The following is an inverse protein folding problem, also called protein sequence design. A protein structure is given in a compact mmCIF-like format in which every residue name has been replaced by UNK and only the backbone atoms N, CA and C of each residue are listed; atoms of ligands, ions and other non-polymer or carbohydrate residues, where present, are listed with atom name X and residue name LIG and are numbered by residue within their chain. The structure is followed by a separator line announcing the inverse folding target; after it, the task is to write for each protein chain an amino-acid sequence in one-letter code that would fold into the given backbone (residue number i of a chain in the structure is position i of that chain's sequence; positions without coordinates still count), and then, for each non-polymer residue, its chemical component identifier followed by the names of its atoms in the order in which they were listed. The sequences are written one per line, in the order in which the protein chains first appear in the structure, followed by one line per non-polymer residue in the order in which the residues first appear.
data_IF_776363221113
#
_entry.id   IF_776363221113
#
_cell.length_a   1.000
_cell.length_b   1.000
_cell.length_c   1.000
_cell.angle_alpha   90.00
_cell.angle_beta   90.00
_cell.angle_gamma   90.00
#
_symmetry.space_group_name_H-M   'P 1'
#
loop_
_entity.id
_entity.type
_entity.pdbx_description
1 polymer ?
#
# COMPACT_ATOMS: atom_id res chain seq x y z
N UNK A 1 26.83 40.77 -28.40
CA UNK A 1 28.05 40.36 -29.42
C UNK A 1 27.38 39.67 -30.71
N UNK A 2 27.55 40.02 -31.65
CA UNK A 2 26.85 39.30 -33.15
C UNK A 2 27.91 39.15 -33.52
N UNK A 3 27.16 37.28 -34.74
CA UNK A 3 27.81 37.04 -36.38
C UNK A 3 26.41 35.75 -35.90
N UNK A 4 25.99 35.33 -36.63
CA UNK A 4 25.97 35.48 -37.90
C UNK A 4 26.32 34.66 -39.43
N UNK A 5 25.54 34.66 -40.22
CA UNK A 5 25.82 33.71 -41.22
C UNK A 5 26.43 32.92 -41.43
N UNK A 6 25.67 31.05 -42.48
CA UNK A 6 25.32 31.48 -43.79
C UNK A 6 25.11 30.09 -44.87
N UNK A 7 24.01 29.99 -45.35
CA UNK A 7 24.21 29.42 -46.17
C UNK A 7 25.04 28.49 -47.46
N UNK A 8 25.07 27.53 -47.62
CA UNK A 8 25.24 26.65 -49.05
C UNK A 8 23.90 25.92 -49.05
N UNK A 9 23.26 25.70 -50.19
CA UNK A 9 22.19 24.74 -50.65
C UNK A 9 23.42 23.72 -51.96
N UNK A 10 22.82 22.54 -52.22
CA UNK A 10 23.58 21.58 -52.94
C UNK A 10 22.37 20.89 -53.50
N UNK A 11 22.06 21.16 -54.76
CA UNK A 11 20.93 20.31 -55.80
C UNK A 11 22.12 19.19 -56.04
N UNK A 12 21.47 17.82 -56.39
CA UNK A 12 21.25 17.16 -57.87
C UNK A 12 20.77 15.53 -57.49
N UNK A 13 19.53 16.03 -58.66
CA UNK A 13 18.99 14.01 -58.99
C UNK A 13 20.30 13.83 -60.31
N UNK A 14 19.78 12.59 -61.11
CA UNK A 14 20.02 11.20 -60.11
C UNK A 14 21.16 10.24 -61.66
N UNK A 15 21.88 8.94 -61.82
CA UNK A 15 22.43 8.77 -62.88
C UNK A 15 21.56 7.26 -63.29
N UNK A 16 21.20 7.37 -64.36
CA UNK A 16 20.39 6.04 -65.03
C UNK A 16 21.41 5.27 -65.54
N UNK A 17 21.62 3.92 -64.99
CA UNK A 17 22.58 2.56 -65.61
C UNK A 17 21.75 1.68 -66.35
N UNK A 18 21.58 2.21 -68.10
CA UNK A 18 21.15 1.02 -68.93
C UNK A 18 22.49 0.36 -69.54
N UNK A 19 21.83 -0.83 -69.26
CA UNK A 19 22.63 -2.82 -69.53
C UNK A 19 21.55 -2.90 -70.41
N UNK A 20 21.89 -3.20 -71.37
CA UNK A 20 22.12 -4.32 -72.59
C UNK A 20 20.86 -5.61 -72.58
N UNK A 21 20.26 -5.63 -73.37
CA UNK A 21 19.68 -6.90 -74.35
C UNK A 21 20.50 -7.85 -74.84
N UNK A 22 20.49 -8.72 -74.14
CA UNK A 22 21.10 -9.95 -74.93
C UNK A 22 19.85 -10.65 -75.39
N UNK A 23 19.49 -10.83 -76.63
CA UNK A 23 18.41 -11.67 -77.94
C UNK A 23 19.47 -13.29 -77.96
N UNK A 24 18.83 -13.97 -77.00
CA UNK A 24 19.14 -15.25 -77.44
C UNK A 24 18.34 -16.41 -77.81
N UNK A 25 18.03 -16.71 -78.90
CA UNK A 25 16.91 -17.82 -79.75
C UNK A 25 16.70 -18.89 -78.85
N UNK A 26 15.52 -19.19 -78.76
CA UNK A 26 14.98 -21.00 -78.58
C UNK A 26 15.22 -21.83 -78.59
N UNK A 27 15.28 -23.13 -77.65
CA UNK A 27 14.90 -23.94 -78.59
C UNK A 27 13.71 -24.88 -77.28
N UNK A 28 12.54 -24.69 -78.41
CA UNK A 28 10.93 -25.55 -78.37
C UNK A 28 11.36 -26.72 -77.41
N UNK A 29 10.97 -27.09 -76.37
CA UNK A 29 11.42 -28.39 -76.24
C UNK A 29 9.83 -28.68 -75.36
N UNK A 30 9.17 -29.92 -77.01
CA UNK A 30 8.41 -30.46 -76.45
C UNK A 30 7.50 -30.57 -75.12
N UNK A 31 6.38 -30.70 -75.01
CA UNK A 31 5.28 -30.82 -74.11
C UNK A 31 5.99 -32.02 -73.51
N UNK A 32 6.22 -32.32 -72.00
CA UNK A 32 6.29 -33.46 -71.14
C UNK A 32 4.95 -33.11 -70.16
N UNK A 33 3.82 -33.72 -71.02
CA UNK A 33 2.71 -33.71 -69.97
C UNK A 33 3.21 -34.00 -68.68
N UNK A 34 3.13 -33.73 -67.66
CA UNK A 34 3.41 -33.54 -66.60
C UNK A 34 2.20 -34.57 -65.58
N UNK A 35 2.07 -35.70 -65.72
CA UNK A 35 0.60 -36.15 -64.98
C UNK A 35 0.80 -35.89 -63.67
N UNK A 36 -0.26 -34.86 -63.45
CA UNK A 36 -0.35 -34.71 -62.14
C UNK A 36 -0.47 -35.94 -61.05
N UNK A 37 0.44 -36.65 -60.29
CA UNK A 37 0.17 -37.30 -59.82
C UNK A 37 -0.66 -37.45 -58.48
N UNK A 38 -1.70 -37.60 -58.63
CA UNK A 38 -2.32 -37.17 -57.04
C UNK A 38 -2.00 -38.67 -56.35
N UNK A 39 -1.01 -39.12 -56.25
CA UNK A 39 -0.31 -40.05 -55.44
C UNK A 39 1.00 -39.20 -54.62
N UNK A 40 0.11 -39.03 -52.75
CA UNK A 40 0.82 -39.33 -52.28
C UNK A 40 0.70 -38.15 -50.94
N UNK A 41 0.03 -37.26 -50.86
CA UNK A 41 -0.45 -36.15 -50.38
C UNK A 41 -1.65 -36.77 -49.61
N UNK A 42 -1.91 -37.57 -48.81
CA UNK A 42 -2.37 -38.04 -47.62
C UNK A 42 -1.79 -37.57 -46.64
N UNK A 43 -2.22 -35.95 -46.24
CA UNK A 43 -1.98 -35.28 -44.93
C UNK A 43 -2.31 -36.63 -44.03
N UNK A 44 -1.09 -37.13 -43.41
CA UNK A 44 -1.60 -38.19 -42.42
C UNK A 44 -1.13 -36.99 -41.18
N UNK A 45 -2.54 -35.87 -40.87
CA UNK A 45 -3.19 -35.48 -39.71
C UNK A 45 -4.06 -36.74 -39.29
N UNK A 46 -3.21 -37.42 -38.56
CA UNK A 46 -3.68 -38.36 -37.64
C UNK A 46 -3.65 -37.78 -36.39
N UNK A 47 -5.03 -37.48 -36.00
CA UNK A 47 -5.25 -36.61 -34.85
C UNK A 47 -4.85 -37.36 -33.49
N UNK A 48 -4.94 -38.75 -33.45
CA UNK A 48 -4.82 -39.40 -32.51
C UNK A 48 -3.40 -39.61 -32.00
N UNK A 49 -2.33 -39.28 -32.64
CA UNK A 49 -0.70 -39.90 -32.84
C UNK A 49 -0.51 -38.56 -32.10
N UNK A 50 -0.99 -37.47 -31.75
CA UNK A 50 -0.02 -35.73 -31.29
C UNK A 50 -0.92 -35.43 -29.90
N UNK A 51 -1.96 -35.98 -30.08
CA UNK A 51 -3.18 -35.37 -28.39
C UNK A 51 -2.76 -36.20 -27.75
N UNK A 52 -1.51 -37.12 -27.18
CA UNK A 52 -1.26 -37.57 -25.85
C UNK A 52 0.15 -37.27 -26.32
N UNK A 53 0.96 -36.91 -26.57
CA UNK A 53 2.25 -35.69 -26.68
C UNK A 53 2.26 -34.42 -26.20
N UNK A 54 1.10 -33.55 -26.74
CA UNK A 54 0.55 -32.29 -26.08
C UNK A 54 -0.12 -32.34 -25.13
N UNK A 55 -0.59 -33.63 -24.64
CA UNK A 55 -1.45 -33.75 -22.91
C UNK A 55 -0.52 -33.79 -22.45
N UNK A 56 0.44 -34.08 -22.26
CA UNK A 56 1.76 -34.41 -21.43
C UNK A 56 2.56 -33.40 -21.13
N UNK A 57 2.46 -31.88 -22.08
CA UNK A 57 2.99 -30.84 -21.96
C UNK A 57 1.89 -29.61 -21.23
N UNK A 58 0.49 -30.17 -21.39
CA UNK A 58 -0.40 -29.16 -20.60
C UNK A 58 -0.47 -28.84 -19.18
N UNK A 59 -0.28 -29.87 -18.90
CA UNK A 59 -0.44 -30.29 -17.12
C UNK A 59 0.81 -29.51 -16.45
N UNK A 60 2.12 -30.03 -16.84
CA UNK A 60 3.25 -29.12 -15.76
C UNK A 60 3.47 -27.77 -16.87
N UNK A 61 2.73 -27.15 -18.11
CA UNK A 61 2.64 -25.83 -18.40
C UNK A 61 1.15 -25.25 -17.71
N UNK A 62 0.39 -25.47 -16.99
CA UNK A 62 -0.57 -25.16 -16.40
C UNK A 62 -0.42 -25.27 -14.70
N UNK A 63 0.91 -26.05 -13.94
CA UNK A 63 1.27 -26.43 -12.63
C UNK A 63 2.33 -25.02 -13.29
N UNK A 64 3.24 -24.73 -13.80
CA UNK A 64 3.93 -23.67 -13.85
C UNK A 64 3.26 -22.41 -13.91
N UNK A 65 2.53 -22.43 -14.98
CA UNK A 65 1.19 -20.53 -14.93
C UNK A 65 0.99 -20.78 -13.43
N UNK A 66 0.18 -21.53 -12.49
CA UNK A 66 -0.45 -21.44 -11.38
C UNK A 66 0.57 -21.24 -10.38
N UNK A 67 2.39 -21.67 -10.26
CA UNK A 67 3.17 -21.29 -9.36
C UNK A 67 3.80 -20.04 -9.61
N UNK A 68 3.97 -19.89 -11.04
CA UNK A 68 4.25 -18.15 -11.16
C UNK A 68 2.99 -17.05 -10.99
N UNK A 69 1.98 -17.65 -11.27
CA UNK A 69 0.57 -16.56 -9.95
C UNK A 69 0.85 -16.69 -8.51
N UNK A 70 1.14 -18.14 -8.46
CA UNK A 70 1.09 -17.82 -6.58
C UNK A 70 2.08 -17.07 -6.31
N UNK A 71 3.24 -16.60 -6.73
CA UNK A 71 4.73 -15.71 -6.35
C UNK A 71 3.70 -14.44 -6.42
N UNK A 72 3.28 -13.92 -7.49
CA UNK A 72 2.84 -12.85 -7.77
C UNK A 72 1.51 -12.40 -6.74
N UNK A 73 0.54 -13.49 -6.22
CA UNK A 73 -0.35 -12.77 -5.64
C UNK A 73 0.36 -12.92 -3.84
N UNK A 74 1.50 -13.66 -4.11
CA UNK A 74 2.47 -13.51 -2.44
C UNK A 74 2.92 -12.27 -2.33
N UNK A 75 3.49 -12.10 -3.19
CA UNK A 75 4.47 -10.71 -3.65
C UNK A 75 3.48 -9.20 -3.17
N UNK A 76 2.24 -9.19 -3.84
CA UNK A 76 1.11 -8.25 -3.83
C UNK A 76 0.93 -8.56 -2.09
N UNK A 77 0.34 -9.38 -1.72
CA UNK A 77 0.23 -9.73 -0.10
C UNK A 77 1.49 -9.05 1.50
N UNK A 78 2.29 -9.70 0.78
CA UNK A 78 3.65 -9.26 1.46
C UNK A 78 3.91 -7.74 1.03
N UNK A 79 3.66 -6.86 0.13
CA UNK A 79 3.82 -5.83 -0.08
C UNK A 79 2.66 -4.61 0.74
N UNK A 80 1.15 -5.67 0.90
CA UNK A 80 0.51 -4.86 1.79
C UNK A 80 0.65 -5.22 3.09
N UNK A 81 0.98 -6.20 3.59
CA UNK A 81 1.61 -6.38 4.59
C UNK A 81 2.42 -5.52 5.28
N UNK A 82 3.50 -4.59 4.32
CA UNK A 82 4.72 -4.34 4.89
C UNK A 82 4.29 -2.55 4.83
N UNK A 83 3.29 -2.50 4.10
CA UNK A 83 2.82 -1.03 4.01
C UNK A 83 2.13 -1.24 5.33
N UNK A 84 1.22 -1.19 6.13
CA UNK A 84 0.44 -2.21 7.11
C UNK A 84 1.74 -1.64 8.53
N UNK A 85 2.53 -2.34 8.50
CA UNK A 85 3.43 -2.54 9.27
C UNK A 85 4.54 -0.72 9.24
N UNK A 86 4.52 -0.52 8.29
CA UNK A 86 5.31 1.29 8.45
C UNK A 86 4.09 1.93 8.48
N UNK A 87 3.01 1.96 8.04
CA UNK A 87 1.95 2.86 8.93
C UNK A 87 1.73 2.72 10.41
N UNK A 88 1.70 1.31 11.08
CA UNK A 88 2.06 1.17 12.50
C UNK A 88 3.45 1.89 13.00
N UNK A 89 3.98 1.84 12.20
CA UNK A 89 5.49 2.50 12.82
C UNK A 89 5.25 4.07 13.11
N UNK A 90 4.84 4.82 11.94
CA UNK A 90 4.46 5.86 12.06
C UNK A 90 2.92 6.37 12.73
N UNK A 91 2.14 5.54 13.38
CA UNK A 91 1.36 5.73 15.03
C UNK A 91 2.68 5.23 16.08
N UNK A 92 3.01 4.22 16.24
CA UNK A 92 3.49 4.22 17.32
C UNK A 92 5.04 5.16 17.80
N UNK A 93 5.58 6.06 17.09
CA UNK A 93 6.31 6.89 17.24
C UNK A 93 5.48 8.37 18.02
N UNK A 94 4.45 9.12 17.68
CA UNK A 94 3.88 9.85 18.43
C UNK A 94 3.01 9.40 19.61
N UNK A 95 3.08 8.40 19.98
CA UNK A 95 2.14 7.67 20.76
C UNK A 95 3.01 7.68 21.89
N UNK A 96 4.92 6.72 21.71
CA UNK A 96 5.80 6.83 22.56
C UNK A 96 6.77 8.35 23.19
N UNK A 97 6.02 9.27 22.23
CA UNK A 97 6.54 10.95 22.59
C UNK A 97 5.88 11.22 23.35
N UNK A 98 4.06 11.11 23.20
CA UNK A 98 3.10 11.69 24.33
C UNK A 98 3.41 10.89 25.44
N UNK A 99 3.48 9.90 25.55
CA UNK A 99 4.38 8.94 27.03
C UNK A 99 4.97 10.07 27.65
N UNK A 100 6.19 10.24 26.95
CA UNK A 100 7.55 10.74 27.30
C UNK A 100 6.96 12.29 28.15
N UNK A 101 6.27 13.39 26.92
CA UNK A 101 5.57 14.18 27.33
C UNK A 101 4.50 14.24 28.78
N UNK A 102 3.99 13.29 28.79
CA UNK A 102 2.92 13.01 29.68
C UNK A 102 3.68 13.17 31.71
N UNK A 103 4.92 12.41 31.06
CA UNK A 103 5.41 12.05 32.12
C UNK A 103 6.55 13.42 32.40
N UNK A 104 6.98 14.51 31.72
CA UNK A 104 7.16 15.52 31.82
C UNK A 104 6.66 16.46 32.11
N UNK A 105 4.89 16.32 32.09
CA UNK A 105 4.07 17.09 32.60
C UNK A 105 4.09 17.06 33.92
N UNK A 106 3.86 15.80 34.37
CA UNK A 106 3.95 15.17 35.67
C UNK A 106 4.65 15.53 36.45
N UNK A 107 5.87 15.44 36.17
CA UNK A 107 7.60 16.27 37.05
C UNK A 107 7.14 17.96 36.89
N UNK A 108 6.94 18.73 35.80
CA UNK A 108 6.70 19.96 35.95
C UNK A 108 6.12 20.44 37.19
N UNK A 109 4.38 19.67 37.86
CA UNK A 109 3.97 20.47 38.50
C UNK A 109 4.37 20.35 39.68
N UNK A 110 5.33 21.11 40.69
CA UNK A 110 5.74 20.98 41.81
C UNK A 110 4.28 21.18 42.70
N UNK A 111 4.33 20.95 43.94
CA UNK A 111 3.73 21.29 45.12
C UNK A 111 2.35 20.08 45.33
N UNK A 112 2.09 19.52 44.39
CA UNK A 112 0.51 19.00 44.14
C UNK A 112 -0.51 19.26 45.35
N UNK A 113 -1.51 20.37 45.62
CA UNK A 113 -2.30 20.40 46.20
C UNK A 113 -3.31 19.46 46.02
N UNK A 114 -4.38 19.17 46.83
CA UNK A 114 -5.36 18.32 47.40
C UNK A 114 -6.28 18.24 45.96
N UNK A 115 -6.37 19.46 45.41
CA UNK A 115 -7.12 19.22 43.62
C UNK A 115 -6.57 18.71 42.75
N UNK A 116 -5.16 19.29 42.72
CA UNK A 116 -3.95 18.39 41.30
C UNK A 116 -3.70 17.14 41.65
N UNK A 117 -3.86 16.50 42.92
CA UNK A 117 -3.04 15.48 43.15
C UNK A 117 -4.31 14.47 42.37
N UNK A 118 -5.44 14.74 42.84
CA UNK A 118 -6.33 13.52 41.97
C UNK A 118 -6.62 13.91 40.44
N UNK A 119 -5.99 14.61 39.64
CA UNK A 119 -6.29 14.72 38.17
C UNK A 119 -5.04 14.39 37.71
N UNK A 120 -3.78 14.62 38.70
CA UNK A 120 -2.19 14.24 38.31
C UNK A 120 -2.42 12.43 38.21
N UNK A 121 -2.83 12.28 39.50
CA UNK A 121 -2.88 10.85 40.09
C UNK A 121 -3.69 9.71 38.69
N UNK A 122 -4.88 10.60 38.60
CA UNK A 122 -5.26 10.24 37.48
C UNK A 122 -4.87 9.84 35.83
N UNK A 123 -4.37 11.32 35.56
CA UNK A 123 -3.04 11.01 34.37
C UNK A 123 -1.69 9.87 34.62
N UNK A 124 -1.44 9.96 35.95
CA UNK A 124 -0.21 8.71 36.00
C UNK A 124 -1.02 7.23 35.17
N UNK A 125 -2.18 6.79 35.84
CA UNK A 125 -3.12 5.66 36.02
C UNK A 125 -3.03 5.44 34.13
N UNK A 126 -4.17 6.60 33.92
CA UNK A 126 -4.63 6.46 32.35
C UNK A 126 -3.02 6.30 31.46
N UNK A 127 -2.06 6.96 32.01
CA UNK A 127 -0.94 6.66 31.26
C UNK A 127 -0.17 4.71 31.04
N UNK A 128 0.14 4.54 32.43
CA UNK A 128 0.33 3.40 32.70
C UNK A 128 -1.03 2.28 31.74
N UNK A 129 -2.29 2.78 31.71
CA UNK A 129 -2.84 1.86 31.15
C UNK A 129 -2.74 1.97 29.86
N UNK A 130 -2.75 2.89 29.40
CA UNK A 130 -2.16 3.19 27.41
C UNK A 130 -0.84 2.13 26.91
N UNK A 131 -0.15 2.03 27.99
CA UNK A 131 1.60 1.81 28.00
C UNK A 131 1.58 0.50 28.00
N UNK A 132 0.37 -0.28 29.02
CA UNK A 132 0.33 -1.67 29.14
C UNK A 132 0.11 -2.20 27.95
N UNK A 133 -1.13 -1.72 27.25
CA UNK A 133 -1.72 -2.48 25.47
C UNK A 133 -0.92 -2.73 24.71
N UNK A 134 -1.09 -3.94 23.99
CA UNK A 134 -0.59 -4.04 22.92
C UNK A 134 -1.16 -4.54 21.85
N UNK A 135 -2.57 -4.29 21.88
CA UNK A 135 -3.45 -4.80 20.48
C UNK A 135 -3.68 -2.99 20.43
N UNK A 136 -3.87 -2.97 18.51
CA UNK A 136 -4.34 -2.19 18.28
C UNK A 136 -5.63 -1.16 18.77
N UNK A 137 -6.47 -2.00 18.93
CA UNK A 137 -8.02 -1.62 19.40
C UNK A 137 -8.00 -1.11 20.73
N UNK A 138 -7.24 -1.99 21.49
CA UNK A 138 -6.85 -1.68 22.81
C UNK A 138 -6.21 0.04 23.27
N UNK A 139 -4.81 0.00 22.81
CA UNK A 139 -3.97 0.83 22.63
C UNK A 139 -5.26 2.08 21.97
N UNK A 140 -6.23 2.04 21.09
CA UNK A 140 -6.53 3.13 20.76
C UNK A 140 -7.30 3.72 21.54
N UNK A 141 -8.37 2.99 22.26
CA UNK A 141 -9.49 3.03 23.80
C UNK A 141 -7.79 3.89 24.97
N UNK A 142 -7.67 3.35 25.44
CA UNK A 142 -6.55 3.70 26.48
C UNK A 142 -5.93 5.22 26.09
N UNK A 143 -5.71 4.99 24.60
CA UNK A 143 -5.03 6.74 24.55
C UNK A 143 -5.99 7.69 24.43
N UNK A 144 -7.19 7.02 24.17
CA UNK A 144 -8.50 8.43 24.30
C UNK A 144 -8.60 8.43 25.70
N UNK A 145 -8.59 7.93 26.46
CA UNK A 145 -8.71 7.66 27.99
C UNK A 145 -7.80 8.86 28.52
N UNK A 146 -6.17 8.66 28.29
CA UNK A 146 -5.48 9.45 28.44
C UNK A 146 -5.73 10.41 27.98
N UNK A 147 -6.04 10.91 26.76
CA UNK A 147 -6.42 12.38 26.08
C UNK A 147 -7.47 12.65 26.96
N UNK A 148 -8.36 12.09 27.50
CA UNK A 148 -9.28 13.52 28.36
C UNK A 148 -8.66 13.07 29.80
N UNK A 149 -7.60 12.21 30.17
CA UNK A 149 -6.63 12.45 31.26
C UNK A 149 -6.06 13.86 31.30
N UNK A 150 -5.26 13.74 29.90
CA UNK A 150 -4.62 14.87 29.95
C UNK A 150 -5.16 16.53 29.63
N UNK A 151 -6.58 16.57 29.34
CA UNK A 151 -7.63 17.49 29.17
C UNK A 151 -8.15 18.37 30.42
N UNK A 152 -8.18 17.15 31.21
CA UNK A 152 -8.54 17.22 32.90
C UNK A 152 -7.17 17.38 33.36
N UNK A 153 -5.89 17.63 33.28
CA UNK A 153 -4.52 18.16 34.02
C UNK A 153 -4.11 19.14 33.50
N UNK A 154 -4.59 19.58 32.19
CA UNK A 154 -4.96 21.21 31.60
C UNK A 154 -5.72 21.83 32.52
N UNK A 155 -6.83 21.79 32.50
CA UNK A 155 -8.11 22.67 33.29
C UNK A 155 -7.24 22.51 34.86
N UNK A 156 -7.19 21.74 35.39
CA UNK A 156 -6.25 22.03 36.73
C UNK A 156 -5.54 22.69 37.03
N UNK A 157 -4.11 23.04 35.48
CA UNK A 157 -3.34 24.03 35.23
C UNK A 157 -3.70 25.58 35.07
N UNK A 158 -4.93 25.39 34.81
CA UNK A 158 -5.73 26.68 34.30
C UNK A 158 -5.96 27.36 35.40
N UNK A 159 -6.66 26.55 36.81
CA UNK A 159 -7.24 27.03 37.75
C UNK A 159 -6.10 27.49 38.60
N UNK A 160 -4.77 27.16 38.25
CA UNK A 160 -3.43 27.94 38.97
C UNK A 160 -3.11 28.88 38.63
N UNK A 161 -3.00 30.27 39.03
CA UNK A 161 -2.56 31.38 38.67
C UNK A 161 -1.04 31.29 38.33
N UNK A 162 -0.21 30.76 39.06
CA UNK A 162 1.13 30.65 38.78
C UNK A 162 1.89 29.47 37.82
N UNK A 163 0.82 28.66 37.59
CA UNK A 163 1.15 27.98 36.57
C UNK A 163 0.47 27.83 35.52
N UNK A 164 -0.66 28.69 35.26
CA UNK A 164 -0.78 29.27 34.03
C UNK A 164 0.08 30.38 33.32
N UNK A 165 0.78 31.12 33.95
CA UNK A 165 1.46 31.64 33.52
C UNK A 165 3.02 31.22 32.61
N UNK A 166 2.99 29.69 32.91
CA UNK A 166 4.15 29.19 32.80
C UNK A 166 4.35 28.91 31.62
N UNK A 167 5.31 29.26 30.85
CA UNK A 167 5.96 28.66 29.57
C UNK A 167 6.46 27.83 29.12
N UNK A 168 7.34 26.91 30.22
CA UNK A 168 7.48 25.56 29.45
C UNK A 168 5.82 24.81 29.83
N UNK A 169 4.95 25.20 31.08
CA UNK A 169 3.89 24.37 30.57
C UNK A 169 2.63 24.73 29.35
N UNK A 170 2.69 25.96 29.07
CA UNK A 170 2.16 26.00 27.32
C UNK A 170 2.66 25.61 26.40
N UNK A 171 4.31 25.74 26.24
CA UNK A 171 5.03 24.80 25.41
C UNK A 171 4.32 23.64 25.61
N UNK A 172 4.29 22.43 26.70
CA UNK A 172 4.06 21.47 26.68
C UNK A 172 2.37 21.13 26.18
N UNK A 173 1.77 21.75 26.48
CA UNK A 173 0.10 21.63 25.85
C UNK A 173 0.17 21.35 24.26
N UNK A 174 0.99 22.82 24.02
CA UNK A 174 1.22 22.99 22.17
C UNK A 174 1.64 21.22 21.94
N UNK A 175 2.69 21.31 21.96
CA UNK A 175 3.26 19.65 21.77
C UNK A 175 2.61 18.56 21.69
N UNK A 176 1.67 18.68 22.98
CA UNK A 176 0.75 17.50 23.36
C UNK A 176 -0.26 17.64 22.11
N UNK A 177 -0.89 18.76 21.98
CA UNK A 177 -2.13 18.93 21.26
C UNK A 177 -1.68 18.49 19.12
N UNK A 178 -0.28 19.07 19.17
CA UNK A 178 0.33 18.55 17.96
C UNK A 178 0.59 17.25 17.52
N UNK A 179 0.89 16.21 18.22
CA UNK A 179 0.79 15.12 18.83
C UNK A 179 -0.68 14.54 18.62
N UNK A 180 -1.35 14.75 18.80
CA UNK A 180 -2.54 14.43 18.92
C UNK A 180 -4.11 14.43 17.72
N UNK A 181 -3.10 15.61 16.68
CA UNK A 181 -3.37 15.65 15.41
C UNK A 181 -2.57 14.85 14.63
N UNK A 182 -1.03 14.54 14.95
CA UNK A 182 -0.19 13.71 14.48
C UNK A 182 -0.57 12.05 14.72
N UNK A 183 -1.13 11.52 15.18
CA UNK A 183 -1.62 10.29 16.25
C UNK A 183 -3.38 9.85 15.04
N UNK A 184 -3.95 11.12 15.10
CA UNK A 184 -5.02 11.10 14.40
C UNK A 184 -4.86 10.80 12.79
N UNK A 185 -4.06 11.48 12.36
CA UNK A 185 -3.47 11.33 10.97
C UNK A 185 -2.78 9.81 10.73
N UNK A 186 -1.59 9.61 11.53
CA UNK A 186 -1.29 8.25 11.19
C UNK A 186 -2.27 6.94 11.62
N UNK A 187 -3.25 6.94 12.61
CA UNK A 187 -3.83 5.77 13.24
C UNK A 187 -5.37 5.80 11.97
N UNK A 188 -5.62 6.67 11.09
CA UNK A 188 -6.12 6.75 10.08
C UNK A 188 -5.52 6.14 8.72
N UNK A 189 -4.49 6.64 8.40
CA UNK A 189 -3.29 6.13 7.43
C UNK A 189 -3.17 4.18 7.88
N UNK A 190 -3.19 4.00 8.65
CA UNK A 190 -2.89 2.50 9.39
C UNK A 190 -4.14 1.71 9.00
N UNK A 191 -5.31 2.55 9.72
CA UNK A 191 -6.24 1.38 9.48
C UNK A 191 -6.74 1.62 7.46
N UNK A 192 -6.65 2.40 6.84
CA UNK A 192 -6.52 2.52 5.49
C UNK A 192 -5.42 1.49 4.95
N UNK A 193 -4.42 1.39 5.07
CA UNK A 193 -3.61 -0.14 4.95
C UNK A 193 -3.47 -1.31 5.77
N UNK A 194 -3.96 -1.80 6.70
CA UNK A 194 -4.71 -2.46 7.02
C UNK A 194 -5.90 -3.23 6.42
N UNK A 195 -6.78 -2.00 5.99
CA UNK A 195 -8.34 -2.12 5.08
C UNK A 195 -7.70 -3.25 3.50
N UNK A 196 -6.74 -2.03 3.40
CA UNK A 196 -6.21 -2.87 2.00
C UNK A 196 -5.87 -4.09 2.15
N UNK A 197 -4.72 -4.81 3.04
CA UNK A 197 -4.25 -5.55 3.56
C UNK A 197 -5.55 -6.67 3.57
N UNK A 198 -6.48 -6.36 4.41
CA UNK A 198 -7.71 -7.15 5.01
C UNK A 198 -8.13 -7.59 3.27
N UNK A 199 -8.44 -6.76 2.53
CA UNK A 199 -9.36 -6.97 1.43
C UNK A 199 -8.89 -7.59 0.65
N UNK A 200 -7.13 -6.96 0.33
CA UNK A 200 -6.69 -8.50 -0.63
C UNK A 200 -6.87 -9.76 0.17
N UNK A 201 -6.23 -9.88 1.24
CA UNK A 201 -6.21 -11.06 1.59
C UNK A 201 -7.37 -12.43 2.12
N UNK A 202 -9.25 -11.49 1.92
CA UNK A 202 -9.69 -11.92 1.88
C UNK A 202 -10.46 -12.08 0.29
N UNK A 203 -10.10 -11.37 -0.65
CA UNK A 203 -10.68 -11.72 -1.66
C UNK A 203 -9.95 -12.53 -2.65
N UNK A 204 -10.43 -12.91 -4.08
CA UNK A 204 -10.22 -13.66 -4.65
C UNK A 204 -9.22 -12.71 -5.53
N UNK A 205 -7.72 -13.48 -5.58
CA UNK A 205 -7.17 -14.56 -5.09
C UNK A 205 -6.44 -14.97 -4.20
N UNK A 206 -6.22 -13.72 -2.94
CA UNK A 206 -5.86 -13.83 -2.13
C UNK A 206 -6.21 -14.43 -0.81
N UNK A 207 -7.48 -14.94 -0.88
CA UNK A 207 -8.18 -15.99 0.36
C UNK A 207 -7.69 -17.71 -0.10
N UNK A 208 -8.02 -17.80 -1.20
CA UNK A 208 -7.30 -19.02 -1.38
C UNK A 208 -5.93 -19.27 -0.92
N UNK A 209 -5.17 -18.17 -1.14
CA UNK A 209 -3.47 -18.31 -0.62
C UNK A 209 -2.95 -18.67 0.95
N UNK A 210 -4.25 -17.46 1.45
CA UNK A 210 -4.13 -17.41 2.38
C UNK A 210 -4.73 -18.89 3.79
N UNK A 211 -5.31 -19.46 3.08
CA UNK A 211 -5.70 -20.72 3.57
C UNK A 211 -4.80 -21.57 4.20
N UNK A 212 -3.56 -21.67 2.90
CA UNK A 212 -2.35 -22.38 2.82
C UNK A 212 -1.21 -21.56 3.77
N UNK A 213 -1.19 -20.41 3.23
CA UNK A 213 0.05 -19.79 4.08
C UNK A 213 -0.17 -18.94 5.29
N UNK A 214 -1.53 -19.17 5.98
CA UNK A 214 -1.77 -18.56 7.66
C UNK A 214 -1.48 -16.92 7.30
N UNK A 215 -2.09 -16.24 6.46
CA UNK A 215 -1.85 -14.65 6.61
C UNK A 215 -2.64 -14.87 7.47
N UNK A 216 -2.46 -14.12 8.77
CA UNK A 216 -3.49 -13.24 9.81
C UNK A 216 -4.23 -11.84 8.98
N UNK A 217 -5.34 -11.63 9.89
CA UNK A 217 -5.68 -10.46 9.68
C UNK A 217 -5.30 -9.30 10.31
N UNK A 218 -5.26 -8.27 9.86
CA UNK A 218 -4.56 -6.79 10.48
C UNK A 218 -6.21 -6.45 11.52
N UNK A 219 -5.71 -6.17 12.87
CA UNK A 219 -6.57 -5.23 13.64
C UNK A 219 -6.47 -4.17 13.41
N UNK A 220 -7.64 -3.11 13.00
CA UNK A 220 -7.70 -1.69 13.05
C UNK A 220 -7.64 -1.29 14.66
N UNK A 221 -7.21 0.18 14.24
CA UNK A 221 -6.67 0.97 15.64
C UNK A 221 -7.73 1.46 15.68
N UNK A 222 -8.76 1.40 16.83
CA UNK A 222 -9.57 2.18 17.15
C UNK A 222 -9.59 3.59 17.46
N UNK A 223 -10.44 4.47 16.75
CA UNK A 223 -10.40 6.08 16.27
C UNK A 223 -11.49 6.47 17.57
N UNK A 224 -11.35 7.19 18.59
CA UNK A 224 -12.20 7.51 19.37
C UNK A 224 -12.58 8.36 18.59
N UNK A 225 -13.32 8.31 17.64
CA UNK A 225 -14.98 9.36 16.89
C UNK A 225 -15.14 10.29 18.12
N UNK A 226 -14.89 11.07 17.44
CA UNK A 226 -15.82 12.42 17.76
C UNK A 226 -16.96 12.31 17.23
N UNK A 227 -18.38 11.39 18.32
CA UNK A 227 -19.45 11.21 18.08
C UNK A 227 -19.50 12.19 16.36
N UNK A 228 -19.51 11.50 15.29
CA UNK A 228 -20.24 11.78 13.93
C UNK A 228 -21.91 11.99 14.17
N UNK A 229 -22.35 13.30 14.68
CA UNK A 229 -23.80 13.61 14.68
C UNK A 229 -24.17 13.61 13.71
N UNK A 230 -23.83 12.88 11.94
CA UNK A 230 -23.91 13.36 11.08
C UNK A 230 -23.70 11.97 10.19
N UNK A 231 -24.23 11.06 10.22
CA UNK A 231 -24.56 9.70 9.87
C UNK A 231 -25.91 9.35 10.22
N UNK A 232 -26.88 10.19 10.54
CA UNK A 232 -28.94 10.17 9.55
C UNK A 232 -28.28 10.15 8.40
N UNK A 233 -29.13 9.17 7.30
CA UNK A 233 -28.87 9.52 6.15
C UNK A 233 -28.26 8.75 5.18
N UNK A 234 -28.08 7.30 5.18
CA UNK A 234 -28.05 6.58 3.80
C UNK A 234 -29.18 5.34 4.16
N UNK A 235 -29.73 5.20 3.06
CA UNK A 235 -30.82 4.21 3.12
C UNK A 235 -30.01 2.80 3.04
N UNK A 236 -30.88 1.78 3.14
CA UNK A 236 -30.47 0.04 3.01
C UNK A 236 -30.96 0.72 1.46
N UNK A 237 -29.71 -0.09 1.06
CA UNK A 237 -30.01 -1.05 -0.50
C UNK A 237 -30.02 -2.40 -0.61
N UNK A 238 -31.14 -2.68 -1.04
CA UNK A 238 -31.62 -3.71 -2.12
C UNK A 238 -32.02 -4.90 -0.92
#
# INVERSE_FOLDING_TARGET
MARAFGDAAGAMAPAVGRRRLGHRSRPRKRGSSRSYSTAGFRADLDPATNGGRIMEWVIPAVVLLLLIWAVFVRGRLVALQQAAVQAWADLDEPLRRRHELVSRLVAAVPGRTAREKKSLDGLTNARRHAAAEQEPPAIGKAEAELSAAIGRAFEAVEQDPDLSVDPGLGRLQAELSDLQGRIGRSARAFNEAARAYNEARTGFPGGFLAYVVRFDLLQYYTVAEAKPEAARTAPARV
#
